data_IF_716461071646
#
_entry.id   IF_716461071646
#
_cell.length_a   1.000
_cell.length_b   1.000
_cell.length_c   1.000
_cell.angle_alpha   90.00
_cell.angle_beta   90.00
_cell.angle_gamma   90.00
#
_symmetry.space_group_name_H-M   'P 1'
#
loop_
_entity.id
_entity.type
_entity.pdbx_description
1 polymer ?
#
# COMPACT_ATOMS: atom_id res chain seq x y z
N UNK A 1 1.95 -6.52 1.91
CA UNK A 1 1.16 -4.99 1.51
C UNK A 1 2.51 -4.70 1.09
N UNK A 2 1.50 -3.34 0.11
CA UNK A 2 2.20 -2.82 -0.94
C UNK A 2 2.05 -1.22 -0.35
N UNK A 3 3.15 -0.49 -0.58
CA UNK A 3 2.83 1.16 -0.64
C UNK A 3 2.71 1.61 -1.71
N UNK A 4 2.01 2.58 -2.49
CA UNK A 4 1.46 2.99 -3.77
C UNK A 4 1.72 4.78 -3.63
N UNK A 5 1.80 5.23 -4.46
CA UNK A 5 1.45 6.34 -4.82
C UNK A 5 0.64 6.38 -5.50
N UNK A 6 -0.83 7.51 -5.62
CA UNK A 6 -1.67 8.10 -6.49
C UNK A 6 -1.97 8.92 -6.01
N UNK A 7 -1.93 10.07 -6.70
CA UNK A 7 -2.12 11.68 -7.07
C UNK A 7 -1.63 12.21 -5.98
N UNK A 8 0.47 12.33 -5.81
CA UNK A 8 0.81 12.39 -5.36
C UNK A 8 1.06 12.10 -3.58
N UNK A 9 0.03 11.28 -3.45
CA UNK A 9 -0.32 11.23 -2.08
C UNK A 9 -0.03 9.51 -1.76
N UNK A 10 0.57 9.03 -0.48
CA UNK A 10 0.73 7.18 -0.35
C UNK A 10 -0.34 6.84 0.13
N UNK A 11 -0.35 5.73 -0.62
CA UNK A 11 -1.76 4.69 -0.09
C UNK A 11 -0.77 3.35 0.33
N UNK A 12 -1.73 2.51 1.05
CA UNK A 12 -1.24 1.63 1.67
C UNK A 12 -2.21 0.34 0.84
N UNK A 13 -1.86 -0.71 0.23
CA UNK A 13 -2.75 -1.58 -0.49
C UNK A 13 -2.28 -2.95 0.21
N UNK A 14 -3.77 -4.12 0.71
CA UNK A 14 -3.33 -5.41 0.77
C UNK A 14 -3.57 -5.93 -0.48
N UNK A 15 -2.55 -7.13 -0.56
CA UNK A 15 -2.90 -7.64 -2.01
C UNK A 15 -3.02 -9.36 -1.57
N UNK A 16 -3.21 -9.91 -2.38
CA UNK A 16 -3.29 -11.56 -2.34
C UNK A 16 -2.74 -11.72 -3.96
N UNK A 17 -1.73 -13.32 -4.00
CA UNK A 17 -1.30 -13.77 -5.14
C UNK A 17 -2.10 -15.45 -5.23
N UNK A 18 -3.12 -14.82 -6.41
CA UNK A 18 -3.94 -15.98 -6.75
C UNK A 18 -3.69 -16.49 -8.43
N UNK A 19 -3.50 -18.08 -8.59
CA UNK A 19 -2.74 -18.45 -9.68
C UNK A 19 -2.55 -17.45 -10.69
N UNK A 20 -1.36 -17.07 -10.69
CA UNK A 20 -0.57 -15.92 -11.23
C UNK A 20 -1.03 -14.33 -11.48
N UNK A 21 -1.93 -14.44 -10.79
CA UNK A 21 -2.75 -12.64 -10.54
C UNK A 21 -2.70 -12.10 -9.34
N UNK A 22 -2.81 -10.95 -9.12
CA UNK A 22 -2.66 -10.08 -8.25
C UNK A 22 -4.22 -9.71 -8.13
N UNK A 23 -4.93 -9.60 -6.79
CA UNK A 23 -5.84 -9.59 -6.25
C UNK A 23 -6.17 -8.30 -5.09
N UNK A 24 -6.00 -6.95 -5.65
CA UNK A 24 -6.44 -6.03 -4.76
C UNK A 24 -7.86 -6.40 -3.49
N UNK A 25 -7.09 -6.62 -2.06
CA UNK A 25 -8.24 -6.64 -0.97
C UNK A 25 -8.89 -5.52 -0.66
N UNK A 26 -7.69 -4.51 -0.37
CA UNK A 26 -8.34 -3.38 -0.16
C UNK A 26 -6.85 -2.32 0.12
N UNK A 27 -7.46 -0.83 -0.48
CA UNK A 27 -6.61 -0.06 -0.16
C UNK A 27 -7.04 1.26 0.78
N UNK A 28 -6.06 1.83 1.14
CA UNK A 28 -6.69 2.59 2.37
C UNK A 28 -5.26 3.67 2.39
N UNK A 29 -5.60 5.01 2.95
CA UNK A 29 -4.39 6.05 2.75
C UNK A 29 -3.39 5.91 3.91
N UNK A 30 -2.59 5.84 3.48
CA UNK A 30 -1.29 5.22 4.19
C UNK A 30 -1.45 6.70 5.38
N UNK A 31 -1.74 6.22 6.56
CA UNK A 31 -1.64 7.35 8.10
C UNK A 31 -0.01 7.76 8.07
N UNK A 32 -0.05 9.26 8.40
CA UNK A 32 1.36 9.67 8.66
C UNK A 32 2.19 9.11 9.68
N UNK A 33 2.16 8.16 10.37
CA UNK A 33 3.78 7.17 10.88
C UNK A 33 3.53 5.98 10.37
N UNK A 34 2.93 5.64 9.27
CA UNK A 34 3.46 4.34 8.46
C UNK A 34 4.67 5.03 7.48
N UNK A 35 4.99 6.59 7.46
CA UNK A 35 5.91 7.08 5.98
C UNK A 35 7.09 7.36 6.86
N UNK A 36 7.04 7.75 8.51
CA UNK A 36 7.99 8.40 8.98
C UNK A 36 8.85 7.33 9.41
N UNK A 37 8.48 5.83 9.72
CA UNK A 37 9.07 4.92 10.48
C UNK A 37 10.19 4.34 9.35
N UNK A 38 10.42 4.49 7.94
CA UNK A 38 10.86 3.98 7.18
C UNK A 38 12.34 4.89 6.35
N UNK A 39 12.58 6.00 6.87
CA UNK A 39 13.61 6.69 6.81
C UNK A 39 14.79 6.47 8.18
N UNK A 40 15.14 5.39 8.76
CA UNK A 40 16.51 5.62 10.05
C UNK A 40 17.14 4.01 9.82
#
# INVERSE_FOLDING_TARGET
MLIGRIDGRHWSAVVTYRDGNIRIISVRRSRKEEVELNES
#
